data_IF_242800160781
#
_entry.id   IF_242800160781
#
_cell.length_a   1.000
_cell.length_b   1.000
_cell.length_c   1.000
_cell.angle_alpha   90.00
_cell.angle_beta   90.00
_cell.angle_gamma   90.00
#
_symmetry.space_group_name_H-M   'P 1'
#
loop_
_entity.id
_entity.type
_entity.pdbx_description
1 polymer ?
#
# COMPACT_ATOMS: atom_id res chain seq x y z
N UNK A 1 -12.38 -13.93 30.94
CA UNK A 1 -12.75 -12.85 30.37
C UNK A 1 -11.57 -11.45 30.01
N UNK A 2 -11.34 -11.07 29.16
CA UNK A 2 -10.52 -10.07 28.89
C UNK A 2 -11.47 -8.65 28.65
N UNK A 3 -10.50 -7.66 29.67
CA UNK A 3 -10.95 -6.05 29.57
C UNK A 3 -10.52 -5.39 29.54
N UNK A 4 -9.33 -4.53 30.31
CA UNK A 4 -9.15 -3.40 30.68
C UNK A 4 -7.91 -3.59 29.56
N UNK A 5 -6.85 -4.68 29.10
CA UNK A 5 -5.37 -5.26 28.30
C UNK A 5 -5.88 -5.29 26.79
N UNK A 6 -7.66 -5.34 26.74
CA UNK A 6 -7.88 -5.62 24.93
C UNK A 6 -8.33 -3.89 25.11
N UNK A 7 -9.69 -3.26 25.71
CA UNK A 7 -10.28 -2.44 25.39
C UNK A 7 -9.06 -0.76 25.24
N UNK A 8 -8.09 -1.06 26.13
CA UNK A 8 -6.94 0.16 26.03
C UNK A 8 -5.87 -0.63 24.88
N UNK A 9 -5.74 -1.25 24.04
CA UNK A 9 -4.71 -1.75 23.61
C UNK A 9 -3.23 -1.63 24.43
N UNK A 10 -3.16 -2.03 25.91
CA UNK A 10 -2.83 -1.64 26.73
C UNK A 10 -0.91 -1.25 26.10
N UNK A 11 -0.62 -2.50 25.76
CA UNK A 11 0.59 -2.34 25.41
C UNK A 11 1.13 -1.38 24.06
N UNK A 12 0.20 -0.92 23.06
CA UNK A 12 0.65 -0.08 22.40
C UNK A 12 -0.44 0.39 22.17
N UNK A 13 -0.98 1.24 23.10
CA UNK A 13 -2.76 2.14 22.66
C UNK A 13 -2.86 2.97 21.13
N UNK A 14 -1.69 3.66 20.81
CA UNK A 14 -1.86 4.22 19.61
C UNK A 14 -1.16 3.34 17.99
N UNK A 15 -2.38 3.13 16.97
CA UNK A 15 -1.80 2.82 15.76
C UNK A 15 -0.61 3.89 15.01
N UNK A 16 -1.19 5.32 15.03
CA UNK A 16 0.20 5.62 14.56
C UNK A 16 -0.05 6.29 13.03
N UNK A 17 -1.56 6.13 12.45
CA UNK A 17 -1.49 6.51 10.93
C UNK A 17 -1.65 7.87 10.79
N UNK A 18 -1.21 8.15 9.37
CA UNK A 18 -0.84 9.74 9.24
C UNK A 18 -1.72 10.08 7.61
N UNK A 19 -2.18 11.30 7.36
CA UNK A 19 -2.51 11.71 6.52
C UNK A 19 -1.51 12.95 5.67
N UNK A 20 -1.38 12.47 4.00
CA UNK A 20 -0.37 12.94 3.71
C UNK A 20 -0.86 13.64 2.10
N UNK A 21 -0.55 14.58 1.76
CA UNK A 21 -1.06 15.01 0.22
C UNK A 21 0.16 13.89 -0.64
N UNK A 22 -0.38 13.49 -1.31
CA UNK A 22 0.31 12.87 -2.58
C UNK A 22 0.17 13.21 -4.22
N UNK A 23 -0.77 13.99 -4.38
CA UNK A 23 -1.09 14.43 -5.66
C UNK A 23 -1.55 15.72 -5.39
N UNK A 24 -1.30 17.27 -6.43
CA UNK A 24 -1.98 18.38 -6.12
C UNK A 24 -2.35 19.12 -7.53
N UNK A 25 -3.24 19.49 -8.32
CA UNK A 25 -3.13 20.26 -9.48
C UNK A 25 -2.59 21.84 -9.83
N UNK A 26 -1.70 21.36 -10.66
CA UNK A 26 -1.61 22.45 -11.18
C UNK A 26 -2.01 23.69 -11.61
N UNK A 27 -1.31 25.00 -12.30
CA UNK A 27 -2.33 25.84 -12.88
C UNK A 27 -2.63 25.35 -13.81
N UNK A 28 -2.45 24.48 -14.90
CA UNK A 28 -2.76 24.10 -16.18
C UNK A 28 -4.02 22.62 -15.69
N UNK A 29 -4.25 22.79 -14.55
CA UNK A 29 -5.34 21.70 -14.46
C UNK A 29 -4.59 20.53 -14.25
N UNK A 30 -3.04 20.18 -14.38
CA UNK A 30 -2.26 18.76 -14.50
C UNK A 30 -2.12 18.11 -12.97
N UNK A 31 -2.49 17.15 -12.43
CA UNK A 31 -2.45 16.79 -11.24
C UNK A 31 -0.76 16.17 -11.46
N UNK A 32 -0.14 16.53 -10.55
CA UNK A 32 1.46 16.67 -10.00
C UNK A 32 1.35 15.87 -9.06
N UNK A 33 2.33 15.28 -9.01
CA UNK A 33 2.70 14.16 -7.77
C UNK A 33 3.48 15.27 -6.80
N UNK A 34 3.42 14.76 -5.31
CA UNK A 34 3.61 15.22 -4.58
C UNK A 34 4.68 14.34 -3.80
N UNK A 35 5.99 15.02 -3.30
CA UNK A 35 7.01 14.39 -1.95
C UNK A 35 6.98 15.00 -0.90
N UNK A 36 7.17 14.09 0.45
CA UNK A 36 7.48 14.82 1.67
C UNK A 36 9.09 14.51 2.11
N UNK A 37 10.02 14.65 1.84
CA UNK A 37 11.12 14.30 2.84
C UNK A 37 11.08 14.42 4.10
N UNK A 38 12.05 13.55 4.68
CA UNK A 38 12.49 13.73 5.89
C UNK A 38 13.70 12.86 6.49
N UNK A 39 14.57 13.56 7.59
CA UNK A 39 15.69 12.72 7.93
C UNK A 39 15.72 11.38 7.68
N UNK A 40 14.45 11.08 8.00
CA UNK A 40 14.56 9.55 8.04
C UNK A 40 13.82 9.40 6.73
N UNK A 41 14.63 8.15 6.23
CA UNK A 41 13.86 7.36 4.86
C UNK A 41 12.46 6.40 5.26
N UNK A 42 12.08 6.34 6.38
CA UNK A 42 10.91 5.25 6.20
C UNK A 42 9.89 6.49 6.45
N UNK A 43 10.00 8.09 6.62
CA UNK A 43 8.58 8.86 6.74
C UNK A 43 8.93 9.74 5.38
N UNK A 44 9.57 9.42 4.46
CA UNK A 44 9.16 9.99 2.71
C UNK A 44 7.96 9.33 2.71
N UNK A 45 7.18 10.17 1.84
CA UNK A 45 5.98 9.61 1.38
C UNK A 45 6.16 9.21 -0.11
N UNK A 46 5.77 8.20 -0.47
CA UNK A 46 5.20 7.43 -1.44
C UNK A 46 4.32 8.71 -2.79
N UNK A 47 4.58 8.99 -3.51
CA UNK A 47 3.91 10.49 -4.51
C UNK A 47 2.79 9.45 -5.08
N UNK A 48 1.80 10.34 -5.89
CA UNK A 48 0.88 9.72 -6.38
C UNK A 48 -0.39 9.33 -5.94
N UNK A 49 -2.05 9.05 -6.66
CA UNK A 49 -2.70 8.43 -6.54
C UNK A 49 -2.22 7.23 -6.76
N UNK A 50 -2.92 6.31 -5.89
CA UNK A 50 -2.71 4.64 -5.84
C UNK A 50 -3.50 4.13 -5.84
N UNK A 51 -3.64 2.89 -6.25
CA UNK A 51 -4.46 2.11 -5.87
C UNK A 51 -3.63 0.51 -5.07
N UNK A 52 -4.14 -0.44 -4.18
CA UNK A 52 -3.74 -1.30 -3.42
C UNK A 52 -4.12 -2.57 -3.69
N UNK A 53 -3.51 -3.78 -4.07
CA UNK A 53 -4.03 -4.82 -5.06
C UNK A 53 -3.84 -5.73 -4.28
N UNK A 54 -4.33 -6.88 -3.30
CA UNK A 54 -4.16 -7.92 -2.74
C UNK A 54 -4.29 -8.74 -4.02
N UNK A 55 -2.83 -9.86 -4.01
CA UNK A 55 -2.47 -11.00 -4.48
C UNK A 55 -2.89 -12.04 -3.92
N UNK A 56 -3.41 -12.93 -5.09
CA UNK A 56 -4.13 -14.26 -3.75
C UNK A 56 -3.63 -15.40 -5.13
N UNK A 57 -2.52 -16.69 -5.05
CA UNK A 57 -2.88 -17.38 -5.52
C UNK A 57 -3.46 -18.12 -6.28
N UNK A 58 -4.43 -18.58 -6.89
CA UNK A 58 -5.12 -19.30 -7.76
C UNK A 58 -4.86 -20.39 -6.98
N UNK A 59 -3.48 -21.32 -7.66
CA UNK A 59 -3.23 -22.79 -7.30
C UNK A 59 -3.59 -22.69 -5.24
N UNK A 60 -2.93 -22.01 -4.65
CA UNK A 60 -2.80 -22.19 -3.60
C UNK A 60 -3.70 -21.76 -2.97
N UNK A 61 -4.75 -21.05 -3.44
CA UNK A 61 -5.48 -20.02 -2.49
C UNK A 61 -5.31 -18.77 -1.21
N UNK A 62 -4.00 -18.52 -1.15
CA UNK A 62 -3.00 -17.81 -0.36
C UNK A 62 -2.41 -16.76 -0.75
N UNK A 63 -2.75 -15.31 0.22
CA UNK A 63 -1.74 -14.26 -0.19
C UNK A 63 -0.67 -14.48 -0.61
N UNK A 64 -0.02 -13.86 -1.43
CA UNK A 64 1.21 -13.11 -2.47
C UNK A 64 1.87 -12.31 -1.82
N UNK A 65 0.77 -11.29 -0.78
CA UNK A 65 1.46 -9.90 -0.66
C UNK A 65 0.53 -8.93 -0.86
N UNK A 66 0.21 -7.69 -1.07
CA UNK A 66 -0.28 -6.60 -1.30
C UNK A 66 0.68 -5.85 -2.46
N UNK A 67 0.13 -5.51 -3.57
CA UNK A 67 0.94 -4.98 -4.81
C UNK A 67 0.36 -3.57 -4.94
N UNK A 68 1.32 -2.52 -4.82
CA UNK A 68 0.99 -1.30 -5.18
C UNK A 68 0.97 -0.61 -6.27
N UNK A 69 0.05 0.10 -7.12
CA UNK A 69 -0.19 0.67 -8.50
C UNK A 69 -0.51 2.14 -8.60
N UNK A 70 0.20 3.12 -9.41
CA UNK A 70 -1.20 4.76 -9.76
C UNK A 70 -2.46 3.45 -9.91
N UNK A 71 -3.29 4.66 -9.11
CA UNK A 71 -4.63 4.98 -10.21
C UNK A 71 -4.51 4.54 -11.65
N UNK A 72 -6.11 3.54 -11.90
CA UNK A 72 -6.06 3.26 -13.16
C UNK A 72 -5.83 2.25 -13.96
N UNK A 73 -4.44 1.69 -13.39
CA UNK A 73 -3.68 0.50 -13.57
C UNK A 73 -4.91 -0.74 -13.09
N UNK A 74 -5.29 -1.54 -14.24
CA UNK A 74 -6.04 -3.05 -13.84
C UNK A 74 -5.06 -4.15 -13.63
N UNK A 75 -4.40 -4.49 -12.92
CA UNK A 75 -3.60 -5.34 -12.27
C UNK A 75 -4.48 -7.04 -12.57
N UNK A 76 -5.75 -6.92 -12.26
CA UNK A 76 -7.04 -7.73 -12.20
C UNK A 76 -6.69 -8.90 -13.94
N UNK A 77 -6.68 -7.56 -15.00
CA UNK A 77 -6.47 -8.05 -16.24
C UNK A 77 -4.61 -8.69 -16.37
N UNK A 78 -3.98 -8.43 -15.61
CA UNK A 78 -2.87 -8.95 -15.91
C UNK A 78 -2.15 -10.62 -15.98
N UNK A 79 -1.54 -10.84 -16.30
CA UNK A 79 -0.45 -12.75 -16.61
C UNK A 79 0.32 -12.65 -15.91
N UNK A 80 0.86 -11.40 -15.31
CA UNK A 80 2.16 -11.39 -14.34
C UNK A 80 2.55 -9.89 -13.95
N UNK A 81 3.16 -10.14 -12.97
CA UNK A 81 3.76 -8.93 -11.96
C UNK A 81 4.50 -9.43 -11.06
N UNK A 82 5.43 -8.67 -11.46
CA UNK A 82 6.65 -8.59 -10.58
C UNK A 82 6.68 -7.72 -9.15
N UNK A 83 6.83 -8.46 -8.34
CA UNK A 83 7.10 -8.63 -6.92
C UNK A 83 8.35 -7.94 -6.07
N UNK A 84 8.76 -6.94 -5.87
CA UNK A 84 9.96 -6.95 -5.02
C UNK A 84 10.02 -5.80 -3.89
N UNK A 85 11.07 -5.89 -2.83
CA UNK A 85 10.76 -5.66 -1.84
C UNK A 85 11.38 -4.22 -1.65
N UNK A 86 10.75 -3.24 -1.85
CA UNK A 86 11.32 -1.94 -1.76
C UNK A 86 12.39 -1.27 -0.98
N UNK A 87 12.76 -1.68 -0.18
CA UNK A 87 14.58 -1.81 0.44
C UNK A 87 15.42 -2.70 -0.24
N UNK A 88 15.21 -3.87 -0.29
CA UNK A 88 15.81 -4.96 -0.53
C UNK A 88 16.10 -5.34 -2.13
N UNK A 89 15.74 -4.93 -2.87
CA UNK A 89 15.62 -4.62 -4.42
C UNK A 89 15.99 -6.05 -5.17
N UNK A 90 16.70 -7.02 -4.59
CA UNK A 90 17.25 -8.04 -4.51
C UNK A 90 16.47 -9.50 -4.61
N UNK A 91 15.55 -8.71 -3.36
CA UNK A 91 14.65 -9.84 -3.18
C UNK A 91 13.01 -9.45 -4.19
N UNK A 92 12.86 -10.30 -4.69
CA UNK A 92 11.84 -10.73 -6.13
C UNK A 92 11.62 -11.61 -6.01
N UNK A 93 9.94 -11.92 -6.49
CA UNK A 93 9.68 -12.91 -7.26
C UNK A 93 8.49 -12.74 -8.07
N UNK A 94 8.32 -13.29 -9.31
CA UNK A 94 6.70 -13.32 -10.14
C UNK A 94 6.21 -14.25 -10.07
N UNK A 95 5.04 -13.12 -9.93
CA UNK A 95 4.10 -14.28 -9.76
C UNK A 95 3.13 -14.20 -10.79
N UNK A 96 2.30 -15.33 -11.50
CA UNK A 96 1.81 -15.40 -12.19
C UNK A 96 0.04 -16.48 -11.84
N UNK A 97 -0.31 -16.68 -12.24
CA UNK A 97 -1.84 -17.31 -11.94
C UNK A 97 -2.60 -17.23 -10.73
N UNK A 98 -2.78 -15.99 -10.37
CA UNK A 98 -3.21 -14.83 -9.25
C UNK A 98 -4.33 -14.40 -9.58
N UNK A 99 -5.62 -14.14 -8.63
CA UNK A 99 -6.43 -12.69 -8.49
C UNK A 99 -5.93 -11.99 -7.88
N UNK A 100 -6.19 -10.61 -8.48
CA UNK A 100 -5.92 -9.36 -7.55
C UNK A 100 -7.00 -8.83 -7.32
N UNK A 101 -7.35 -8.17 -6.19
CA UNK A 101 -8.71 -7.83 -5.31
C UNK A 101 -7.93 -6.26 -5.45
N UNK A 102 -8.86 -4.90 -6.04
CA UNK A 102 -8.65 -3.74 -5.52
C UNK A 102 -8.90 -3.96 -3.95
N UNK A 103 -8.22 -3.05 -3.08
CA UNK A 103 -8.53 -2.96 -1.63
C UNK A 103 -9.25 -1.32 -1.59
N UNK A 104 -9.23 -0.73 -1.96
CA UNK A 104 -9.59 0.98 -2.03
C UNK A 104 -10.57 0.64 -2.93
N UNK A 105 -11.81 0.84 -2.57
CA UNK A 105 -13.56 1.11 -3.00
C UNK A 105 -13.74 2.35 -2.78
N UNK A 106 -14.92 2.74 -3.51
CA UNK A 106 -15.59 3.72 -3.77
C UNK A 106 -16.70 3.78 -2.23
N UNK A 107 -16.12 4.96 -1.19
CA UNK A 107 -17.41 4.82 0.16
C UNK A 107 -18.29 5.67 -0.67
N UNK A 108 -17.47 7.17 -0.83
CA UNK A 108 -18.58 8.19 -1.16
C UNK A 108 -17.95 8.76 -3.07
N UNK A 109 -18.75 9.08 -3.13
CA UNK A 109 -18.61 10.07 -4.89
C UNK A 109 -19.45 11.37 -4.52
N UNK A 110 -18.50 12.01 -4.76
CA UNK A 110 -18.54 13.82 -4.94
C UNK A 110 -19.83 14.08 -3.58
N UNK A 111 -19.73 13.54 -2.57
CA UNK A 111 -20.22 13.86 -1.39
C UNK A 111 -21.14 12.74 -1.02
N UNK A 112 -21.54 12.17 -1.97
CA UNK A 112 -22.95 10.57 -1.59
C UNK A 112 -22.30 9.48 -1.32
N UNK A 113 -22.93 9.12 -0.19
CA UNK A 113 -22.42 7.64 0.15
C UNK A 113 -23.22 6.65 -1.20
N UNK A 114 -22.21 6.09 -1.54
CA UNK A 114 -22.40 5.23 -2.62
C UNK A 114 -21.86 3.56 -2.47
N UNK A 115 -21.59 3.23 -0.92
CA UNK A 115 -21.15 2.02 -0.71
C UNK A 115 -22.02 1.48 0.29
N UNK A 116 -22.88 0.34 0.04
CA UNK A 116 -23.80 -0.47 0.87
C UNK A 116 -22.91 -0.79 2.19
N UNK A 117 -23.31 -0.41 2.92
CA UNK A 117 -22.77 -0.79 4.50
C UNK A 117 -23.46 -2.45 4.96
N UNK A 118 -22.94 -3.15 5.20
CA UNK A 118 -22.43 -4.23 5.82
C UNK A 118 -22.76 -4.50 6.65
N UNK A 119 -23.79 -5.60 7.62
CA UNK A 119 -24.28 -5.81 8.49
C UNK A 119 -23.04 -6.39 9.38
N UNK A 120 -22.86 -6.34 11.21
CA UNK A 120 -21.83 -6.53 12.06
C UNK A 120 -21.78 -8.07 11.48
N UNK A 121 -22.56 -8.88 11.56
CA UNK A 121 -22.49 -10.36 10.84
C UNK A 121 -21.83 -10.79 9.72
N UNK A 122 -21.64 -9.40 8.58
CA UNK A 122 -20.98 -9.85 7.25
C UNK A 122 -19.92 -9.04 7.60
N UNK A 123 -19.67 -8.30 8.38
CA UNK A 123 -18.04 -7.74 8.90
C UNK A 123 -17.36 -8.98 9.44
N UNK A 124 -17.87 -9.41 10.52
CA UNK A 124 -17.34 -10.55 11.12
C UNK A 124 -16.56 -11.38 10.26
N UNK A 125 -17.70 -12.53 9.75
CA UNK A 125 -17.95 -13.11 8.43
C UNK A 125 -16.62 -13.27 7.23
N UNK A 126 -16.71 -11.70 6.61
CA UNK A 126 -15.68 -11.13 6.22
C UNK A 126 -14.08 -11.23 6.87
N UNK A 127 -14.13 -10.54 7.79
CA UNK A 127 -12.67 -10.60 8.61
C UNK A 127 -12.03 -12.32 8.53
N UNK A 128 -13.45 -12.90 8.94
CA UNK A 128 -12.57 -14.81 9.21
C UNK A 128 -12.60 -15.26 8.06
N UNK A 129 -13.22 -14.92 6.77
CA UNK A 129 -12.78 -15.80 5.64
C UNK A 129 -11.36 -14.88 5.12
N UNK A 130 -11.07 -14.07 5.35
CA UNK A 130 -10.20 -13.21 4.93
C UNK A 130 -8.70 -13.28 5.37
N UNK A 131 -8.91 -13.46 7.32
CA UNK A 131 -7.61 -14.19 7.92
C UNK A 131 -7.70 -15.64 7.31
N UNK A 132 -8.57 -16.76 7.11
CA UNK A 132 -8.25 -17.97 6.67
C UNK A 132 -7.21 -18.05 5.32
N UNK A 133 -7.40 -16.64 4.32
CA UNK A 133 -6.47 -17.11 3.19
C UNK A 133 -4.90 -16.44 3.53
N UNK A 134 -4.43 -15.91 4.31
CA UNK A 134 -3.82 -15.83 4.80
C UNK A 134 -2.54 -17.34 5.63
N UNK A 135 -1.45 -17.36 5.54
CA UNK A 135 -0.60 -18.12 5.28
C UNK A 135 0.00 -18.12 7.05
N UNK A 136 0.43 -19.40 7.30
CA UNK A 136 0.34 -19.77 9.02
C UNK A 136 1.45 -18.59 9.45
N UNK A 137 2.62 -18.58 8.78
CA UNK A 137 3.35 -17.51 9.15
C UNK A 137 2.94 -16.24 9.47
N UNK A 138 2.39 -15.67 8.42
CA UNK A 138 1.83 -14.02 8.83
C UNK A 138 0.85 -13.99 9.93
N UNK A 139 0.24 -15.48 10.61
CA UNK A 139 -0.77 -15.37 11.77
C UNK A 139 -0.31 -15.43 13.10
N UNK A 140 1.02 -16.31 13.02
CA UNK A 140 1.73 -16.19 14.42
C UNK A 140 2.07 -14.77 15.15
N UNK A 141 1.44 -14.99 16.26
CA UNK A 141 1.50 -14.04 17.44
C UNK A 141 3.22 -14.07 17.66
N UNK A 142 4.13 -15.13 17.81
CA UNK A 142 5.55 -14.66 18.05
C UNK A 142 6.21 -14.85 16.67
N UNK A 143 7.31 -14.13 16.44
CA UNK A 143 8.15 -13.68 15.03
C UNK A 143 7.04 -14.40 13.94
N UNK A 144 5.83 -13.27 13.55
CA UNK A 144 5.59 -13.25 12.19
C UNK A 144 6.60 -13.05 11.38
N UNK A 145 6.39 -14.11 9.57
CA UNK A 145 6.74 -13.73 8.93
C UNK A 145 6.47 -12.14 8.78
N UNK A 146 6.98 -11.06 7.70
CA UNK A 146 7.07 -9.80 7.55
C UNK A 146 6.05 -10.15 6.09
N UNK A 147 4.84 -9.44 5.97
CA UNK A 147 3.93 -9.84 4.67
C UNK A 147 4.50 -8.94 3.80
N UNK A 148 4.30 -9.05 2.26
CA UNK A 148 5.00 -8.32 1.35
C UNK A 148 4.27 -7.37 1.13
N UNK A 149 4.55 -5.56 1.14
CA UNK A 149 3.65 -4.61 0.79
C UNK A 149 4.79 -4.09 -0.20
N UNK A 150 4.52 -4.09 -1.66
CA UNK A 150 5.39 -4.01 -2.76
C UNK A 150 5.04 -2.70 -3.16
N UNK A 151 5.88 -2.09 -4.22
CA UNK A 151 5.50 -1.03 -5.10
C UNK A 151 5.70 -2.05 -6.35
N UNK A 152 4.77 -1.17 -7.22
CA UNK A 152 4.65 -1.36 -9.27
C UNK A 152 6.41 -0.36 -9.12
N UNK A 153 7.03 -0.74 -10.19
CA UNK A 153 8.31 -0.63 -10.60
C UNK A 153 8.30 0.76 -10.98
N UNK A 154 7.28 1.57 -11.14
CA UNK A 154 6.99 2.93 -12.26
C UNK A 154 6.98 3.62 -10.89
N UNK A 155 6.20 3.17 -9.76
CA UNK A 155 6.15 4.01 -8.18
C UNK A 155 7.47 3.89 -7.71
N UNK A 156 7.80 2.81 -7.73
CA UNK A 156 9.39 2.68 -6.93
C UNK A 156 10.77 3.80 -8.04
N UNK A 157 10.52 3.91 -8.50
CA UNK A 157 11.07 5.03 -9.32
C UNK A 157 11.03 6.22 -9.72
N UNK A 158 9.81 6.50 -9.72
CA UNK A 158 8.93 7.95 -9.65
C UNK A 158 9.39 8.60 -8.21
N UNK A 159 9.30 7.79 -7.22
CA UNK A 159 9.85 7.87 -5.72
C UNK A 159 11.26 8.02 -5.46
N UNK A 160 12.34 7.12 -6.10
CA UNK A 160 13.54 7.62 -6.23
C UNK A 160 13.93 9.09 -6.93
N UNK A 161 13.58 8.97 -8.04
CA UNK A 161 13.82 10.15 -8.80
C UNK A 161 13.46 11.82 -8.60
N UNK A 162 12.26 11.77 -7.73
CA UNK A 162 11.38 13.04 -6.99
C UNK A 162 12.43 13.31 -5.60
N UNK A 163 13.07 11.85 -5.04
CA UNK A 163 13.81 12.17 -3.47
C UNK A 163 15.34 13.11 -4.33
N UNK A 164 16.16 12.10 -5.65
CA UNK A 164 17.19 12.66 -6.13
C UNK A 164 16.74 13.61 -6.42
N UNK A 165 15.91 14.68 -6.96
CA UNK A 165 15.90 15.78 -7.71
C UNK A 165 15.53 16.73 -6.66
N UNK A 166 14.76 16.61 -5.56
CA UNK A 166 14.68 17.87 -4.01
C UNK A 166 16.16 17.37 -3.57
N UNK A 167 16.62 16.58 -3.57
CA UNK A 167 18.12 16.62 -2.50
C UNK A 167 18.79 17.29 -3.60
N UNK A 168 19.05 17.43 -4.70
CA UNK A 168 20.13 18.09 -5.57
C UNK A 168 19.33 19.38 -5.50
N UNK A 169 18.13 20.04 -5.83
CA UNK A 169 17.75 21.55 -5.40
C UNK A 169 18.11 22.10 -3.91
N UNK A 170 17.99 21.27 -2.48
CA UNK A 170 18.17 21.39 -1.47
C UNK A 170 20.11 21.78 -1.38
N UNK A 171 20.73 20.88 -2.10
CA UNK A 171 22.04 20.86 -2.23
C UNK A 171 22.87 21.86 -3.23
N UNK A 172 21.58 23.00 -3.78
CA UNK A 172 22.36 24.07 -4.68
C UNK A 172 23.31 23.79 -5.81
N UNK A 173 22.87 22.58 -6.20
CA UNK A 173 23.56 22.03 -7.37
C UNK A 173 23.21 21.98 -8.79
N UNK A 174 22.23 23.32 -8.74
CA UNK A 174 21.78 23.99 -10.31
C UNK A 174 21.90 24.47 -10.81
N UNK A 175 23.22 25.31 -11.07
CA UNK A 175 24.36 25.74 -12.38
C UNK A 175 25.54 25.38 -11.96
N UNK A 176 26.00 24.02 -12.76
CA UNK A 176 26.85 23.98 -13.59
C UNK A 176 26.81 23.04 -14.34
N UNK A 177 27.06 23.43 -15.51
CA UNK A 177 26.75 22.63 -17.48
C UNK A 177 25.33 22.34 -17.35
#
# INVERSE_FOLDING_TARGET
>A
GVGTKLITAYDQPALGAVYKIVAIEDETGHMRNTIKLSSNAEKVSTPGKKQVWRITSREKGKSEGDYITYDGVDVASMTEIKMFHPTYTYIKKTVRNFDAVPLLVDIFKAGKLVYNLPSLTEIKAYARKEFDKLWDEYKRVLNPQHYPVDLARDIWQDKMDLIDKMRKEALGEGEEE
#
